data_IF_641821192205
#
_entry.id   IF_641821192205
#
_cell.length_a   1.000
_cell.length_b   1.000
_cell.length_c   1.000
_cell.angle_alpha   90.00
_cell.angle_beta   90.00
_cell.angle_gamma   90.00
#
_symmetry.space_group_name_H-M   'P 1'
#
loop_
_entity.id
_entity.type
_entity.pdbx_description
1 polymer ?
#
# COMPACT_ATOMS: atom_id res chain seq x y z
N UNK A 1 -17.04 5.97 -14.61
CA UNK A 1 -16.21 4.69 -14.11
C UNK A 1 -15.79 5.31 -12.68
N UNK A 2 -15.44 4.16 -11.93
CA UNK A 2 -14.87 4.79 -10.64
C UNK A 2 -15.14 4.03 -9.42
N UNK A 3 -14.59 4.08 -8.27
CA UNK A 3 -14.47 3.30 -6.91
C UNK A 3 -16.02 3.44 -6.63
N UNK A 4 -16.76 2.38 -6.84
CA UNK A 4 -18.23 3.00 -6.27
C UNK A 4 -17.90 2.93 -4.43
N UNK A 5 -17.56 1.98 -3.52
CA UNK A 5 -16.84 2.27 -2.51
C UNK A 5 -15.11 1.80 -2.41
N UNK A 6 -14.73 2.35 -1.39
CA UNK A 6 -12.86 2.18 -1.00
C UNK A 6 -12.75 2.23 -0.12
N UNK A 7 -12.26 1.70 0.92
CA UNK A 7 -11.66 2.36 2.16
C UNK A 7 -10.80 1.44 2.10
N UNK A 8 -9.51 2.31 2.55
CA UNK A 8 -7.74 1.89 2.75
C UNK A 8 -7.91 2.47 4.23
N UNK A 9 -6.77 1.24 4.59
CA UNK A 9 -5.62 1.66 6.17
C UNK A 9 -4.75 1.37 5.70
N UNK A 10 -3.86 2.63 5.94
CA UNK A 10 -2.57 2.85 6.18
C UNK A 10 -1.79 2.55 7.54
N UNK A 11 -0.83 1.79 7.78
CA UNK A 11 -0.06 1.55 8.89
C UNK A 11 1.44 1.68 8.42
N UNK A 12 2.14 2.58 9.52
CA UNK A 12 3.44 2.13 9.19
C UNK A 12 3.78 2.10 10.72
N UNK A 13 4.84 1.15 10.19
CA UNK A 13 5.34 0.23 12.03
C UNK A 13 7.10 0.32 11.71
N UNK A 14 7.49 -0.04 12.68
CA UNK A 14 8.69 -0.32 12.80
C UNK A 14 9.01 -1.91 12.15
N UNK A 15 10.32 -1.96 11.52
CA UNK A 15 10.68 -3.61 11.17
C UNK A 15 11.32 -3.90 12.70
N UNK A 16 10.30 -5.14 12.71
CA UNK A 16 10.93 -5.75 14.43
C UNK A 16 11.96 -7.27 14.53
N UNK A 17 13.20 -6.08 13.43
CA UNK A 17 14.60 -6.46 13.82
C UNK A 17 15.31 -5.72 15.02
N UNK A 18 15.63 -5.98 16.14
CA UNK A 18 16.12 -5.78 17.05
C UNK A 18 17.34 -5.35 16.90
N UNK A 19 17.86 -4.47 15.71
CA UNK A 19 19.06 -3.24 15.72
C UNK A 19 18.59 -2.13 15.53
N UNK A 20 19.58 -1.27 16.23
CA UNK A 20 19.52 0.38 16.26
C UNK A 20 19.57 0.85 14.41
N UNK A 21 18.75 1.15 14.14
CA UNK A 21 18.58 1.69 12.55
C UNK A 21 17.88 0.60 11.74
N UNK A 22 16.80 0.06 12.09
CA UNK A 22 15.60 -0.89 11.82
C UNK A 22 14.76 0.14 10.76
N UNK A 23 14.44 -0.66 9.46
CA UNK A 23 13.86 0.59 9.07
C UNK A 23 12.16 0.65 9.17
N UNK A 24 11.54 0.89 8.07
CA UNK A 24 10.21 1.19 8.34
C UNK A 24 9.25 0.23 7.83
N UNK A 25 8.47 -0.13 7.72
CA UNK A 25 7.25 -1.34 7.09
C UNK A 25 5.73 -0.71 6.56
N UNK A 26 5.37 -0.38 5.32
CA UNK A 26 4.58 0.44 5.42
C UNK A 26 3.39 -0.73 4.61
N UNK A 27 2.26 -0.87 5.56
CA UNK A 27 1.48 -2.03 5.37
C UNK A 27 -0.07 -1.41 4.62
N UNK A 28 -0.66 -1.63 3.53
CA UNK A 28 -1.98 -1.00 2.98
C UNK A 28 -2.69 -1.67 2.63
N UNK A 29 -4.08 -1.83 3.07
CA UNK A 29 -5.29 -2.64 3.74
C UNK A 29 -6.61 -2.04 2.65
N UNK A 30 -6.94 -2.51 2.03
CA UNK A 30 -7.97 -2.03 1.12
C UNK A 30 -9.65 -3.07 1.52
N UNK A 31 -10.52 -2.31 1.15
CA UNK A 31 -11.70 -2.80 1.31
C UNK A 31 -12.60 -2.11 -0.13
N UNK A 32 -13.18 -2.81 -0.91
CA UNK A 32 -13.41 -2.14 -1.85
C UNK A 32 -14.53 -3.07 -3.03
N UNK A 33 -15.57 -2.64 -3.42
CA UNK A 33 -16.55 -2.84 -4.47
C UNK A 33 -15.72 -3.64 -5.44
N UNK A 34 -16.10 -4.52 -6.57
CA UNK A 34 -15.44 -4.98 -7.37
C UNK A 34 -15.06 -3.45 -9.01
N UNK A 35 -14.16 -3.23 -9.11
CA UNK A 35 -13.32 -2.08 -9.88
C UNK A 35 -13.64 -2.72 -11.45
N UNK A 36 -14.58 -1.52 -12.00
CA UNK A 36 -14.78 -2.09 -13.73
C UNK A 36 -13.68 -1.90 -14.25
N UNK A 37 -13.17 -2.62 -15.15
CA UNK A 37 -12.29 -2.57 -15.82
C UNK A 37 -10.75 -3.15 -15.57
N UNK A 38 -10.77 -3.36 -13.68
CA UNK A 38 -9.53 -3.78 -12.76
C UNK A 38 -10.00 -4.91 -12.85
N UNK A 39 -9.10 -6.08 -12.88
CA UNK A 39 -8.72 -7.32 -12.11
C UNK A 39 -8.36 -6.70 -10.76
N UNK A 40 -8.77 -7.99 -9.60
CA UNK A 40 -7.67 -7.39 -8.12
C UNK A 40 -6.31 -7.58 -8.49
N UNK A 41 -5.97 -8.60 -9.24
CA UNK A 41 -4.36 -8.53 -9.36
C UNK A 41 -3.99 -7.34 -10.02
N UNK A 42 -4.49 -6.80 -11.37
CA UNK A 42 -4.06 -5.42 -11.92
C UNK A 42 -3.75 -4.06 -10.88
N UNK A 43 -5.35 -4.50 -10.13
CA UNK A 43 -5.47 -3.33 -8.79
C UNK A 43 -4.38 -3.17 -7.93
N UNK A 44 -4.15 -4.55 -7.61
CA UNK A 44 -2.84 -5.27 -6.15
C UNK A 44 -1.82 -5.00 -6.88
N UNK A 45 -1.06 -5.01 -8.04
CA UNK A 45 0.19 -4.53 -8.20
C UNK A 45 0.12 -2.70 -9.20
N UNK A 46 -0.93 -2.19 -8.85
CA UNK A 46 -0.91 -0.36 -9.24
C UNK A 46 -0.38 0.04 -7.59
N UNK A 47 -1.58 -0.53 -6.33
CA UNK A 47 -1.32 -0.38 -5.02
C UNK A 47 0.21 -0.88 -4.59
N UNK A 48 0.78 -2.04 -5.05
CA UNK A 48 2.49 -1.77 -4.88
C UNK A 48 3.04 -1.00 -5.41
N UNK A 49 3.10 -0.72 -6.68
CA UNK A 49 3.65 0.38 -7.37
C UNK A 49 3.80 1.71 -6.62
N UNK A 50 2.67 2.05 -6.26
CA UNK A 50 2.50 3.11 -5.46
C UNK A 50 2.90 3.28 -3.85
N UNK A 51 2.89 2.18 -3.54
CA UNK A 51 3.51 1.51 -1.87
C UNK A 51 5.17 1.86 -2.43
N UNK A 52 5.61 1.27 -3.66
CA UNK A 52 6.99 1.78 -3.71
C UNK A 52 7.41 2.82 -4.02
N UNK A 53 6.67 3.60 -4.41
CA UNK A 53 7.00 5.23 -4.86
C UNK A 53 6.86 5.89 -3.59
N UNK A 54 5.84 5.82 -3.34
CA UNK A 54 6.07 6.57 -1.79
C UNK A 54 7.07 5.79 -0.41
N UNK A 55 7.27 5.36 -0.36
CA UNK A 55 8.81 4.84 0.44
C UNK A 55 10.00 5.58 0.05
N UNK A 56 9.98 5.40 -1.41
CA UNK A 56 11.20 5.94 -1.81
C UNK A 56 10.90 7.58 -1.65
N UNK A 57 10.07 8.16 -1.76
CA UNK A 57 9.65 9.40 -1.42
C UNK A 57 9.87 10.08 0.22
N UNK A 58 9.62 9.40 0.97
CA UNK A 58 9.78 9.33 2.58
C UNK A 58 11.05 8.69 2.44
N UNK A 59 11.89 7.99 1.90
CA UNK A 59 13.33 8.17 2.47
C UNK A 59 14.36 9.16 1.83
N UNK A 60 13.86 10.21 1.27
CA UNK A 60 14.66 11.31 0.54
C UNK A 60 14.14 12.72 0.64
#
# INVERSE_FOLDING_TARGET
MGFKSYVATLKVGPIDDDEEGAGCVIEWGFVCDPIEGWTLQDFNSYIEYCLQFMAKKIER
#
